data_IF_874952829073
#
_entry.id   IF_874952829073
#
_cell.length_a   1.000
_cell.length_b   1.000
_cell.length_c   1.000
_cell.angle_alpha   90.00
_cell.angle_beta   90.00
_cell.angle_gamma   90.00
#
_symmetry.space_group_name_H-M   'P 1'
#
loop_
_entity.id
_entity.type
_entity.pdbx_description
1 polymer ?
#
# COMPACT_ATOMS: atom_id res chain seq x y z
N UNK A 1 2.14 19.61 -5.13
CA UNK A 1 3.01 18.76 -5.68
C UNK A 1 2.58 17.31 -4.73
N UNK A 2 1.70 16.67 -4.50
CA UNK A 2 1.50 15.77 -2.96
C UNK A 2 2.14 14.28 -4.03
N UNK A 3 2.56 13.37 -3.00
CA UNK A 3 3.06 12.34 -3.31
C UNK A 3 2.88 11.06 -2.36
N UNK A 4 1.97 10.46 -3.49
CA UNK A 4 1.47 9.29 -2.33
C UNK A 4 1.98 8.08 -2.57
N UNK A 5 2.78 7.03 -1.89
CA UNK A 5 2.53 5.71 -1.79
C UNK A 5 2.01 4.54 -1.13
N UNK A 6 1.50 4.16 -1.96
CA UNK A 6 0.23 2.63 -1.63
C UNK A 6 1.86 1.73 -1.46
N UNK A 7 1.76 0.70 -0.20
CA UNK A 7 2.89 -0.17 -0.06
C UNK A 7 1.55 -1.07 0.44
N UNK A 8 1.69 -2.39 -0.17
CA UNK A 8 0.75 -3.31 -0.08
C UNK A 8 1.38 -4.70 -0.56
N UNK A 9 0.14 -5.40 0.02
CA UNK A 9 0.51 -7.12 -0.46
C UNK A 9 0.10 -6.95 -2.44
N UNK A 10 1.07 -7.75 -2.49
CA UNK A 10 0.88 -8.64 -4.16
C UNK A 10 -0.73 -8.99 -4.41
N UNK A 11 -0.67 -9.09 -5.75
CA UNK A 11 -1.53 -9.85 -6.50
C UNK A 11 -3.16 -8.94 -6.20
N UNK A 12 -2.85 -7.46 -6.50
CA UNK A 12 -4.05 -6.88 -6.89
C UNK A 12 -4.05 -6.66 -8.05
N UNK A 13 -5.13 -6.54 -9.09
CA UNK A 13 -5.56 -6.35 -10.42
C UNK A 13 -5.39 -4.73 -10.65
N UNK A 14 -5.17 -4.86 -12.15
CA UNK A 14 -4.40 -3.56 -12.45
C UNK A 14 -5.92 -2.51 -13.16
N UNK A 15 -6.96 -2.98 -12.83
CA UNK A 15 -8.26 -2.45 -12.30
C UNK A 15 -8.39 -1.56 -10.90
N UNK A 16 -8.41 -2.92 -9.93
CA UNK A 16 -8.19 -2.04 -8.87
C UNK A 16 -7.02 -1.21 -8.50
N UNK A 17 -6.01 -0.79 -9.29
CA UNK A 17 -4.73 0.15 -8.95
C UNK A 17 -5.38 1.48 -9.37
N UNK A 18 -6.46 1.16 -11.27
CA UNK A 18 -6.58 2.51 -11.76
C UNK A 18 -8.04 2.89 -10.96
N UNK A 19 -8.45 2.36 -10.54
CA UNK A 19 -9.65 2.75 -9.60
C UNK A 19 -9.57 3.51 -8.19
N UNK A 20 -8.30 3.03 -7.77
CA UNK A 20 -7.69 3.64 -6.57
C UNK A 20 -6.74 5.22 -6.78
N UNK A 21 -5.96 4.66 -7.89
CA UNK A 21 -5.63 6.32 -8.56
C UNK A 21 -6.33 7.49 -9.40
N UNK A 22 -7.89 6.84 -9.29
CA UNK A 22 -8.76 8.00 -9.75
C UNK A 22 -9.31 8.57 -8.81
N UNK A 23 -9.54 7.66 -7.64
CA UNK A 23 -10.69 8.03 -6.56
C UNK A 23 -9.65 9.28 -5.75
N UNK A 24 -8.31 8.86 -5.32
CA UNK A 24 -7.50 9.53 -4.58
C UNK A 24 -7.03 10.61 -5.39
N UNK A 25 -6.78 10.65 -6.74
CA UNK A 25 -6.06 11.89 -7.57
C UNK A 25 -7.85 13.02 -7.22
N UNK A 26 -8.56 12.88 -7.71
CA UNK A 26 -9.74 13.62 -7.00
C UNK A 26 -10.00 13.59 -5.73
N UNK A 27 -9.77 13.12 -4.99
CA UNK A 27 -10.10 13.42 -3.52
C UNK A 27 -8.74 14.49 -3.24
N UNK A 28 -7.57 14.32 -3.45
CA UNK A 28 -6.86 15.22 -3.34
C UNK A 28 -6.87 16.89 -4.21
N UNK A 29 -7.66 16.54 -4.91
CA UNK A 29 -7.53 17.84 -6.18
C UNK A 29 -8.72 18.57 -5.46
N UNK A 30 -9.79 17.88 -4.88
CA UNK A 30 -10.76 18.41 -4.43
C UNK A 30 -10.82 19.09 -2.80
N UNK A 31 -9.86 18.07 -2.41
CA UNK A 31 -9.97 18.97 -0.83
C UNK A 31 -8.58 19.48 -0.37
N UNK A 32 -7.42 19.19 -1.35
CA UNK A 32 -6.23 19.75 -1.50
C UNK A 32 -5.93 20.78 -2.30
N UNK A 33 -6.87 21.19 -2.70
CA UNK A 33 -6.75 22.66 -3.69
C UNK A 33 -5.69 21.96 -4.82
N UNK A 34 -5.43 21.57 -5.55
CA UNK A 34 -4.04 21.00 -6.11
C UNK A 34 -4.89 20.61 -7.77
N UNK A 35 -4.47 21.00 -8.93
CA UNK A 35 -4.52 20.18 -10.33
C UNK A 35 -4.07 18.84 -10.16
N UNK A 36 -5.25 18.50 -10.93
CA UNK A 36 -5.02 16.48 -10.63
C UNK A 36 -3.55 16.04 -11.46
N UNK A 37 -3.29 16.73 -12.52
CA UNK A 37 -1.52 16.63 -12.98
C UNK A 37 -0.32 16.76 -12.21
N UNK A 38 -0.59 17.46 -10.85
CA UNK A 38 0.34 17.43 -9.95
C UNK A 38 0.25 16.64 -8.54
N UNK A 39 -1.29 15.24 -8.81
CA UNK A 39 -0.82 14.32 -7.83
C UNK A 39 -0.40 13.17 -8.15
N UNK A 40 0.67 13.16 -7.47
CA UNK A 40 1.27 11.41 -8.04
C UNK A 40 1.23 10.46 -7.34
N UNK A 41 0.62 9.18 -7.68
CA UNK A 41 0.91 8.27 -6.78
C UNK A 41 1.16 7.09 -7.34
N UNK A 42 2.52 6.51 -6.26
CA UNK A 42 3.02 5.09 -6.51
C UNK A 42 2.76 3.90 -5.56
N UNK A 43 2.29 2.82 -6.57
CA UNK A 43 2.04 1.49 -6.09
C UNK A 43 3.58 0.80 -5.80
N UNK A 44 3.86 0.14 -4.33
CA UNK A 44 4.69 -1.01 -4.08
C UNK A 44 3.73 -2.38 -3.63
N UNK A 45 4.30 -3.37 -5.33
CA UNK A 45 3.42 -4.22 -4.42
C UNK A 45 4.45 -5.03 -3.86
N UNK A 46 4.70 -5.48 -2.69
CA UNK A 46 5.74 -6.41 -1.73
C UNK A 46 5.10 -7.80 -1.69
N UNK A 47 6.01 -8.65 -1.70
CA UNK A 47 5.44 -10.06 -1.49
C UNK A 47 5.20 -10.12 0.11
N UNK A 48 4.73 -11.23 0.70
CA UNK A 48 3.73 -11.16 2.13
C UNK A 48 5.50 -11.19 3.30
N UNK A 49 6.23 -11.91 2.26
CA UNK A 49 7.74 -12.25 3.19
C UNK A 49 8.27 -10.74 3.24
N UNK A 50 7.99 -10.14 2.72
CA UNK A 50 9.02 -8.74 2.80
C UNK A 50 8.15 -7.90 3.94
N UNK A 51 7.31 -8.30 4.67
CA UNK A 51 6.93 -7.49 5.85
C UNK A 51 6.98 -8.39 7.13
N UNK A 52 6.78 -7.36 8.35
CA UNK A 52 6.65 -8.18 9.64
C UNK A 52 5.94 -7.46 10.17
N UNK A 53 4.82 -8.10 11.00
CA UNK A 53 3.97 -7.16 11.80
C UNK A 53 3.51 -8.22 13.03
N UNK A 54 4.05 -7.38 14.08
CA UNK A 54 3.92 -7.41 15.58
C UNK A 54 5.36 -8.50 15.81
N UNK A 55 6.70 -8.22 14.68
CA UNK A 55 7.42 -9.08 15.41
C UNK A 55 7.40 -10.50 13.76
N UNK A 56 6.69 -10.60 13.87
CA UNK A 56 5.83 -12.38 12.48
C UNK A 56 6.49 -11.83 11.37
N UNK A 57 7.14 -12.30 10.29
CA UNK A 57 7.25 -12.53 9.14
C UNK A 57 6.21 -12.99 8.16
N UNK A 58 5.54 -12.56 7.07
CA UNK A 58 4.07 -12.66 6.80
C UNK A 58 4.68 -13.47 5.81
N UNK A 59 3.52 -14.45 5.35
CA UNK A 59 3.76 -15.75 4.09
C UNK A 59 4.97 -16.14 4.11
N UNK A 60 5.44 -16.58 5.43
CA UNK A 60 6.08 -17.76 5.49
C UNK A 60 5.19 -19.09 6.46
N UNK A 61 5.59 -20.24 5.96
CA UNK A 61 4.92 -21.49 6.00
C UNK A 61 4.89 -22.05 7.82
N UNK A 62 4.85 -21.02 8.49
CA UNK A 62 5.18 -21.66 9.79
C UNK A 62 4.63 -20.41 10.88
N UNK A 63 3.15 -20.24 11.19
CA UNK A 63 2.74 -19.23 11.51
C UNK A 63 2.48 -19.74 13.59
N UNK A 64 3.65 -19.97 14.12
CA UNK A 64 3.70 -21.12 14.70
C UNK A 64 4.87 -20.67 16.15
N UNK A 65 5.79 -20.07 15.83
CA UNK A 65 7.54 -19.99 17.05
C UNK A 65 7.67 -18.90 17.19
N UNK A 66 6.99 -17.60 17.54
CA UNK A 66 7.39 -16.62 18.35
C UNK A 66 6.40 -16.41 19.24
N UNK A 67 6.77 -17.21 20.46
CA UNK A 67 6.61 -16.67 21.72
C UNK A 67 6.64 -15.11 22.18
N UNK A 68 6.29 -14.86 23.45
CA UNK A 68 6.72 -13.54 23.82
C UNK A 68 8.30 -13.69 24.20
N UNK A 69 9.04 -12.34 23.85
CA UNK A 69 10.60 -12.33 24.57
C UNK A 69 10.51 -12.11 26.51
N UNK A 70 11.42 -13.14 27.15
CA UNK A 70 11.32 -13.58 28.12
C UNK A 70 11.40 -12.19 29.17
#
# INVERSE_FOLDING_TARGET
MPFVTIEWFEGRSGEQKREIAEQLTRLLSEVGGMPPDQVWIRFVDSAKSDWAIGGTIQGGGDDAALGPPD
#
